data_IF_081432057577
#
_entry.id   IF_081432057577
#
_cell.length_a   1.000
_cell.length_b   1.000
_cell.length_c   1.000
_cell.angle_alpha   90.00
_cell.angle_beta   90.00
_cell.angle_gamma   90.00
#
_symmetry.space_group_name_H-M   'P 1'
#
loop_
_entity.id
_entity.type
_entity.pdbx_description
1 polymer ?
#
# COMPACT_ATOMS: atom_id res chain seq x y z
N UNK A 1 8.00 12.02 -17.61
CA UNK A 1 7.17 12.60 -18.18
C UNK A 1 7.42 13.08 -19.12
N UNK A 2 8.28 13.33 -20.22
CA UNK A 2 8.47 13.78 -21.57
C UNK A 2 7.84 12.44 -22.14
N UNK A 3 8.20 11.25 -21.85
CA UNK A 3 7.25 9.78 -22.31
C UNK A 3 5.82 9.98 -22.23
N UNK A 4 5.47 10.76 -21.34
CA UNK A 4 3.37 10.57 -21.02
C UNK A 4 3.44 11.74 -22.17
N UNK A 5 4.10 13.04 -21.62
CA UNK A 5 3.33 14.21 -22.94
C UNK A 5 3.28 13.87 -24.27
N UNK A 6 4.68 12.85 -24.95
CA UNK A 6 4.84 12.63 -26.12
C UNK A 6 3.38 11.80 -26.45
N UNK A 7 3.20 10.34 -25.54
CA UNK A 7 1.94 9.82 -25.90
C UNK A 7 0.45 10.06 -25.63
N UNK A 8 0.71 11.62 -24.62
CA UNK A 8 -0.41 12.37 -24.64
C UNK A 8 -0.92 11.75 -23.28
N UNK A 9 -0.42 10.87 -22.45
CA UNK A 9 -0.92 9.85 -21.17
C UNK A 9 -1.50 10.82 -20.58
N UNK A 10 -2.59 10.61 -20.14
CA UNK A 10 -3.76 11.61 -18.78
C UNK A 10 -3.40 9.72 -17.51
N UNK A 11 -3.92 10.83 -15.82
CA UNK A 11 -4.27 9.77 -15.13
C UNK A 11 -2.89 9.18 -14.78
N UNK A 12 -3.05 8.37 -13.39
CA UNK A 12 -1.47 8.04 -12.91
C UNK A 12 -1.13 6.62 -13.52
N UNK A 13 0.18 7.02 -13.55
CA UNK A 13 1.24 5.91 -14.08
C UNK A 13 2.76 5.74 -13.81
N UNK A 14 2.81 4.30 -13.17
CA UNK A 14 4.25 4.34 -12.87
C UNK A 14 5.41 3.51 -14.15
N UNK A 15 6.60 3.96 -14.18
CA UNK A 15 7.45 3.23 -15.32
C UNK A 15 8.48 2.58 -14.38
N UNK A 16 8.64 1.65 -14.79
CA UNK A 16 9.31 0.29 -13.95
C UNK A 16 11.19 0.45 -14.68
N UNK A 17 11.87 0.34 -14.05
CA UNK A 17 12.86 0.55 -14.50
C UNK A 17 13.73 -0.77 -13.76
N UNK A 18 15.23 -1.48 -14.71
CA UNK A 18 16.36 -1.76 -14.02
C UNK A 18 17.34 -1.05 -13.98
N UNK A 19 18.10 -0.79 -12.89
CA UNK A 19 19.11 -0.33 -12.27
C UNK A 19 20.46 -1.02 -12.50
N UNK A 20 21.25 -0.50 -12.89
CA UNK A 20 23.06 -0.83 -13.04
C UNK A 20 24.27 -0.27 -13.98
N UNK A 21 24.66 -0.32 -13.39
CA UNK A 21 26.15 0.58 -13.60
C UNK A 21 25.79 2.13 -13.94
N UNK A 22 24.78 2.93 -13.49
CA UNK A 22 24.23 3.91 -13.71
C UNK A 22 23.47 4.30 -14.86
N UNK A 23 22.96 2.97 -15.49
CA UNK A 23 21.88 2.72 -16.47
C UNK A 23 20.61 2.68 -15.85
N UNK A 24 19.73 2.70 -16.67
CA UNK A 24 18.17 2.52 -16.11
C UNK A 24 17.96 1.71 -17.77
N UNK A 25 17.23 1.21 -17.40
CA UNK A 25 16.72 0.10 -18.26
C UNK A 25 15.15 -0.38 -18.24
N UNK A 26 14.53 0.39 -19.11
CA UNK A 26 12.83 0.09 -19.12
C UNK A 26 12.62 -0.94 -18.96
N UNK A 27 11.30 -1.43 -18.23
CA UNK A 27 10.81 -3.38 -18.00
C UNK A 27 9.27 -3.02 -18.51
N UNK A 28 9.02 -1.73 -17.79
CA UNK A 28 7.17 -1.90 -17.93
C UNK A 28 6.69 -0.68 -17.66
N UNK A 29 5.82 -0.47 -18.36
CA UNK A 29 4.83 0.89 -17.79
C UNK A 29 3.33 0.22 -16.90
N UNK A 30 2.94 0.58 -15.90
CA UNK A 30 1.34 0.14 -15.29
C UNK A 30 0.57 1.16 -15.43
N UNK A 31 -0.32 1.27 -16.55
CA UNK A 31 -1.18 2.17 -16.40
C UNK A 31 -1.95 2.48 -15.53
N UNK A 32 -1.80 2.37 -14.39
CA UNK A 32 -2.74 2.74 -13.02
C UNK A 32 -2.30 3.12 -11.88
N UNK A 33 -3.05 3.65 -11.08
CA UNK A 33 -2.65 3.49 -9.45
C UNK A 33 -2.04 2.45 -9.21
N UNK A 34 -0.80 2.27 -8.29
CA UNK A 34 -0.52 0.95 -7.73
C UNK A 34 -1.46 1.03 -6.63
N UNK A 35 -0.86 -0.41 -5.95
CA UNK A 35 -1.44 -0.56 -4.65
C UNK A 35 -0.97 0.20 -3.55
N UNK A 36 0.55 0.71 -3.57
CA UNK A 36 1.11 1.24 -2.42
C UNK A 36 1.15 2.54 -2.61
N UNK A 37 -0.22 3.26 -3.64
CA UNK A 37 -0.55 4.73 -3.49
C UNK A 37 -0.86 5.57 -2.00
N UNK A 38 -1.25 4.52 -0.66
CA UNK A 38 -1.63 5.23 0.47
C UNK A 38 -0.22 5.66 1.21
N UNK A 39 1.51 5.27 0.66
CA UNK A 39 2.56 5.42 1.36
C UNK A 39 2.81 7.15 1.02
N UNK A 40 2.46 7.04 -0.24
CA UNK A 40 2.27 8.62 -0.85
C UNK A 40 1.58 9.54 -0.40
N UNK A 41 0.45 9.43 -0.53
CA UNK A 41 -0.95 10.09 0.56
C UNK A 41 -0.67 10.87 1.60
N UNK A 42 -0.11 9.53 2.49
CA UNK A 42 0.42 9.75 3.65
C UNK A 42 1.20 10.62 4.31
N UNK A 43 2.77 11.07 3.06
CA UNK A 43 3.08 11.83 3.58
C UNK A 43 3.22 12.99 2.35
N UNK A 44 2.21 13.32 1.49
CA UNK A 44 1.94 14.26 1.31
C UNK A 44 0.84 14.87 1.46
N UNK A 45 -0.19 14.06 1.73
CA UNK A 45 -1.57 14.88 1.99
C UNK A 45 -2.44 14.80 0.97
N UNK A 46 -2.04 14.28 0.16
CA UNK A 46 -2.85 14.44 -1.36
C UNK A 46 -3.82 13.28 -1.55
N UNK A 47 -4.89 13.25 -1.96
CA UNK A 47 -5.92 12.15 -2.23
C UNK A 47 -5.78 11.69 -3.61
N UNK A 48 -4.68 10.93 -4.35
CA UNK A 48 -4.46 10.66 -5.45
C UNK A 48 -5.65 9.87 -6.20
N UNK A 49 -6.89 9.44 -5.74
CA UNK A 49 -7.95 8.41 -6.26
C UNK A 49 -8.72 9.95 -6.53
N UNK A 50 -9.05 10.23 -5.64
CA UNK A 50 -9.86 12.06 -6.13
C UNK A 50 -9.21 12.58 -7.32
N UNK A 51 -7.91 12.76 -7.04
CA UNK A 51 -7.23 13.18 -8.23
C UNK A 51 -7.28 12.86 -8.87
N UNK A 52 -7.17 11.61 -9.50
CA UNK A 52 -7.95 10.96 -10.77
C UNK A 52 -9.10 10.67 -11.41
N UNK A 53 -10.12 10.90 -10.16
CA UNK A 53 -11.60 11.80 -10.89
C UNK A 53 -11.53 12.79 -11.72
N UNK A 54 -11.37 13.53 -11.04
CA UNK A 54 -11.36 15.22 -11.12
C UNK A 54 -10.28 15.24 -12.71
N UNK A 55 -9.24 14.36 -13.09
CA UNK A 55 -8.62 14.37 -14.43
C UNK A 55 -9.60 13.47 -15.18
N UNK A 56 -10.24 12.73 -14.95
CA UNK A 56 -11.34 11.97 -15.61
C UNK A 56 -12.48 12.84 -15.75
N UNK A 57 -12.68 13.71 -15.25
CA UNK A 57 -13.66 14.71 -15.71
C UNK A 57 -13.08 15.89 -16.10
N UNK A 58 -12.08 15.52 -17.09
CA UNK A 58 -11.38 16.94 -17.62
C UNK A 58 -11.28 18.01 -16.67
N UNK A 59 -11.00 18.06 -15.47
CA UNK A 59 -10.29 18.95 -14.75
C UNK A 59 -8.91 19.11 -14.58
N UNK A 60 -8.39 20.62 -14.51
CA UNK A 60 -6.87 20.79 -14.46
C UNK A 60 -6.56 20.60 -13.25
N UNK A 61 -5.48 19.88 -12.78
CA UNK A 61 -4.53 19.59 -11.66
C UNK A 61 -4.33 20.90 -11.12
N UNK A 62 -4.76 21.05 -9.78
CA UNK A 62 -4.46 22.36 -8.83
C UNK A 62 -3.30 22.32 -8.07
N UNK A 63 -2.66 21.06 -8.28
CA UNK A 63 -1.21 20.86 -7.67
C UNK A 63 -0.52 20.88 -8.57
N UNK A 64 0.94 21.51 -8.57
CA UNK A 64 2.22 21.84 -9.08
C UNK A 64 2.85 20.60 -8.61
N UNK A 65 4.06 20.35 -9.18
CA UNK A 65 5.22 19.02 -8.48
C UNK A 65 6.09 20.47 -7.68
N UNK A 66 6.48 21.55 -7.95
CA UNK A 66 7.13 22.42 -6.55
C UNK A 66 5.94 22.63 -5.39
N UNK A 67 4.65 22.16 -5.27
CA UNK A 67 3.77 22.34 -4.09
C UNK A 67 4.17 21.41 -3.43
N UNK A 68 4.75 20.48 -4.10
CA UNK A 68 4.43 19.10 -2.97
C UNK A 68 5.69 18.97 -1.68
N UNK A 69 5.64 18.93 -1.11
CA UNK A 69 6.44 18.42 0.34
C UNK A 69 6.26 16.99 1.12
N UNK A 70 6.71 16.41 1.00
CA UNK A 70 7.15 15.25 1.75
C UNK A 70 7.13 15.33 3.41
N UNK A 71 6.46 14.87 4.71
CA UNK A 71 6.27 15.14 5.64
C UNK A 71 6.61 13.83 6.24
N UNK A 72 7.70 13.32 6.73
CA UNK A 72 7.64 12.40 7.65
C UNK A 72 7.69 10.93 6.55
N UNK A 73 7.39 10.09 7.56
CA UNK A 73 8.08 8.58 6.98
C UNK A 73 6.84 7.60 6.70
N UNK A 74 6.53 7.09 6.13
CA UNK A 74 5.19 5.80 5.98
C UNK A 74 5.65 5.00 5.32
N UNK A 75 4.98 3.39 6.25
CA UNK A 75 5.45 2.31 5.89
C UNK A 75 4.47 1.60 5.42
N UNK A 76 4.00 0.81 4.45
CA UNK A 76 2.69 0.09 4.11
C UNK A 76 3.00 -1.21 4.41
N UNK A 77 2.13 -2.24 4.89
CA UNK A 77 2.01 -3.52 4.85
C UNK A 77 0.61 -4.53 3.97
N UNK A 78 0.97 -5.32 3.24
CA UNK A 78 -0.17 -5.79 2.47
C UNK A 78 -0.82 -7.30 3.18
N UNK A 79 -1.59 -7.26 3.72
CA UNK A 79 -2.06 -8.47 4.02
C UNK A 79 -3.22 -8.96 3.30
N UNK A 80 -2.17 -10.25 3.08
CA UNK A 80 -3.00 -11.39 2.43
C UNK A 80 -3.95 -12.56 3.16
N UNK A 81 -4.62 -12.98 2.45
CA UNK A 81 -5.06 -14.47 2.78
C UNK A 81 -4.26 -15.63 2.16
N UNK A 82 -3.14 -15.34 2.60
CA UNK A 82 -2.45 -16.64 2.57
C UNK A 82 -1.65 -17.16 3.94
N UNK A 83 -0.55 -18.34 4.10
CA UNK A 83 -0.15 -19.22 4.74
C UNK A 83 1.64 -18.23 5.05
N UNK A 84 1.48 -17.35 5.87
CA UNK A 84 2.45 -16.75 6.15
C UNK A 84 4.40 -17.51 5.63
N UNK A 85 4.23 -19.51 5.49
CA UNK A 85 5.80 -19.55 5.79
C UNK A 85 5.66 -20.08 3.69
N UNK A 86 4.63 -21.15 3.36
CA UNK A 86 4.27 -21.32 2.37
C UNK A 86 3.75 -20.47 1.41
N UNK A 87 3.26 -19.15 1.76
CA UNK A 87 2.31 -18.25 0.61
C UNK A 87 1.43 -18.98 0.05
N UNK A 88 0.89 -20.14 0.24
CA UNK A 88 -0.28 -21.32 -0.18
C UNK A 88 -1.49 -19.95 0.03
N UNK A 89 -2.35 -19.52 -0.92
CA UNK A 89 -3.65 -18.73 -0.57
C UNK A 89 -4.64 -19.63 0.09
N UNK A 90 -5.82 -19.11 1.08
CA UNK A 90 -6.08 -19.65 2.09
C UNK A 90 -7.77 -18.61 1.88
N UNK A 91 -8.38 -18.54 0.40
CA UNK A 91 -9.68 -18.14 0.85
C UNK A 91 -10.52 -18.80 1.66
N UNK A 92 -11.49 -18.66 2.30
CA UNK A 92 -12.60 -19.23 3.65
C UNK A 92 -13.42 -17.67 4.01
N UNK A 93 -14.20 -17.96 4.87
CA UNK A 93 -14.76 -17.10 5.71
C UNK A 93 -14.14 -16.57 6.97
N UNK A 94 -14.36 -15.44 6.65
CA UNK A 94 -13.74 -14.23 8.15
C UNK A 94 -14.77 -14.85 9.11
N UNK A 95 -14.14 -15.44 10.63
CA UNK A 95 -15.21 -15.38 11.76
C UNK A 95 -14.79 -14.30 12.85
N UNK A 96 -13.87 -13.51 12.20
CA UNK A 96 -13.70 -12.66 13.28
C UNK A 96 -12.94 -11.61 12.55
N UNK A 97 -12.72 -9.93 12.74
CA UNK A 97 -11.73 -9.31 12.54
C UNK A 97 -11.83 -7.95 13.21
N UNK A 98 -10.28 -7.75 13.60
CA UNK A 98 -10.10 -6.32 14.23
C UNK A 98 -9.28 -5.65 13.32
N UNK A 99 -9.30 -4.76 13.31
CA UNK A 99 -8.59 -3.56 12.65
C UNK A 99 -7.93 -2.47 13.66
N UNK A 100 -6.28 -2.14 13.28
CA UNK A 100 -5.78 -1.33 15.24
C UNK A 100 -6.45 0.64 14.18
N UNK A 101 -5.95 0.68 15.22
CA UNK A 101 -6.13 2.33 15.01
C UNK A 101 -5.10 3.27 15.55
N UNK A 102 -5.91 4.42 15.73
CA UNK A 102 -5.07 5.55 16.39
C UNK A 102 -4.40 6.50 15.26
N UNK A 103 -3.57 7.56 16.01
CA UNK A 103 -2.82 8.45 15.37
C UNK A 103 -2.24 8.47 14.32
N UNK A 104 -2.43 8.33 13.12
CA UNK A 104 -0.76 7.22 11.95
C UNK A 104 -1.01 6.26 11.39
N UNK A 105 -2.29 5.29 11.62
CA UNK A 105 -2.51 4.27 11.81
C UNK A 105 -3.70 4.57 10.29
N UNK A 106 -3.87 4.07 9.13
CA UNK A 106 -5.04 3.88 8.63
C UNK A 106 -4.94 2.50 7.75
N UNK A 107 -6.56 1.90 7.89
CA UNK A 107 -6.63 0.80 7.26
C UNK A 107 -7.31 0.82 5.79
N UNK A 108 -6.78 0.57 4.79
CA UNK A 108 -7.52 0.28 3.87
C UNK A 108 -8.12 -1.63 3.45
N UNK A 109 -9.09 -1.27 3.98
CA UNK A 109 -10.44 -2.57 3.30
C UNK A 109 -11.18 -2.85 3.25
N UNK A 110 -11.61 -4.48 2.60
CA UNK A 110 -13.40 -4.72 2.47
C UNK A 110 -13.66 -5.96 3.32
N UNK A 111 -12.58 -6.21 4.33
CA UNK A 111 -12.88 -7.12 5.64
C UNK A 111 -13.79 -7.03 6.21
N UNK A 112 -14.55 -7.54 6.75
CA UNK A 112 -16.13 -7.55 7.56
C UNK A 112 -16.38 -8.78 8.35
N UNK A 113 -16.64 -9.23 9.56
CA UNK A 113 -17.01 -10.38 10.23
C UNK A 113 -18.28 -10.87 9.33
N UNK A 114 -18.18 -12.34 9.04
CA UNK A 114 -18.61 -13.05 7.45
C UNK A 114 -18.24 -12.80 6.24
N UNK A 115 -17.96 -12.41 5.58
CA UNK A 115 -17.37 -12.06 4.77
C UNK A 115 -16.57 -13.13 4.25
N UNK A 116 -16.85 -13.48 2.71
CA UNK A 116 -16.08 -14.89 2.25
C UNK A 116 -15.30 -14.18 1.03
N UNK A 117 -13.66 -14.81 1.75
CA UNK A 117 -12.68 -14.10 0.79
C UNK A 117 -12.49 -15.26 -0.27
N UNK A 118 -12.70 -14.64 -1.51
CA UNK A 118 -13.09 -15.80 -2.61
C UNK A 118 -11.68 -16.32 -3.33
N UNK A 119 -11.91 -17.42 -4.05
CA UNK A 119 -10.54 -18.23 -4.38
C UNK A 119 -10.47 -17.70 -6.13
N UNK A 120 -10.55 -17.25 -6.67
CA UNK A 120 -11.21 -16.39 -8.32
C UNK A 120 -10.29 -15.14 -8.09
N UNK A 121 -9.74 -14.55 -7.12
CA UNK A 121 -8.73 -13.19 -7.67
C UNK A 121 -7.62 -12.99 -6.58
N UNK A 122 -6.62 -12.04 -6.24
CA UNK A 122 -5.73 -11.87 -5.77
C UNK A 122 -5.74 -11.67 -4.18
N UNK A 123 -5.01 -12.28 -3.24
CA UNK A 123 -5.50 -12.74 -2.24
C UNK A 123 -5.14 -11.39 -1.46
N UNK A 124 -4.81 -10.41 -1.60
CA UNK A 124 -4.94 -8.90 -0.75
C UNK A 124 -5.94 -8.74 0.10
N UNK A 125 -6.41 -8.57 1.13
CA UNK A 125 -7.36 -8.39 1.75
C UNK A 125 -7.63 -7.14 2.53
N UNK A 126 -6.19 -6.35 3.24
CA UNK A 126 -5.80 -5.50 3.50
C UNK A 126 -4.75 -4.78 3.49
N UNK A 127 -4.56 -3.46 4.06
CA UNK A 127 -3.47 -3.07 3.60
C UNK A 127 -3.38 -2.05 5.55
N UNK A 128 -2.32 -2.11 5.60
CA UNK A 128 -2.07 -1.64 7.03
C UNK A 128 -0.83 -0.21 6.83
N UNK A 129 -1.29 1.00 6.88
CA UNK A 129 -0.39 1.95 6.51
C UNK A 129 0.01 2.59 8.07
N UNK A 130 1.30 2.85 8.13
CA UNK A 130 1.99 3.92 9.58
C UNK A 130 2.52 4.49 9.11
N UNK A 131 1.86 5.73 9.51
CA UNK A 131 2.93 7.16 9.12
C UNK A 131 3.57 7.73 10.48
N UNK A 132 4.05 8.45 10.47
CA UNK A 132 5.39 8.92 11.72
C UNK A 132 6.47 10.37 11.02
N UNK A 133 6.52 10.94 12.01
CA UNK A 133 7.92 11.97 11.95
C UNK A 133 8.93 11.47 11.12
N UNK A 134 9.70 9.94 11.53
CA UNK A 134 10.21 9.52 10.94
C UNK A 134 10.67 8.07 10.29
N UNK A 135 11.38 6.91 9.89
CA UNK A 135 10.76 6.33 9.76
C UNK A 135 10.98 5.09 10.71
N UNK A 136 12.09 5.21 12.12
CA UNK A 136 12.02 4.24 13.21
C UNK A 136 10.73 4.77 14.11
N UNK A 137 9.88 5.81 14.15
CA UNK A 137 8.83 6.00 14.59
C UNK A 137 7.36 5.45 13.74
N UNK A 138 7.65 5.49 12.28
CA UNK A 138 6.57 5.19 11.77
C UNK A 138 6.94 3.16 12.07
N UNK A 139 7.81 3.03 12.27
CA UNK A 139 7.93 1.16 12.42
C UNK A 139 7.41 0.59 13.54
N UNK A 140 7.88 1.38 14.50
CA UNK A 140 7.12 1.24 15.94
C UNK A 140 5.78 1.31 15.97
N UNK A 141 5.03 2.06 15.34
CA UNK A 141 4.02 2.09 15.11
C UNK A 141 3.03 1.03 14.31
N UNK A 142 3.93 0.72 13.16
CA UNK A 142 3.29 -0.81 12.65
C UNK A 142 3.44 -1.76 13.42
N UNK A 143 4.65 -2.05 14.08
CA UNK A 143 4.79 -2.97 14.64
C UNK A 143 3.25 -3.36 15.72
N UNK A 144 2.99 -2.35 16.22
CA UNK A 144 2.12 -2.03 17.44
C UNK A 144 0.74 -2.14 16.45
N UNK A 145 0.54 -1.60 15.48
CA UNK A 145 -0.83 -2.13 14.45
C UNK A 145 -0.89 -3.32 14.35
N UNK A 146 0.30 -4.12 13.85
CA UNK A 146 0.33 -5.12 13.18
C UNK A 146 0.00 -6.45 14.73
N UNK A 147 0.46 -6.15 15.89
CA UNK A 147 -0.04 -6.58 17.13
C UNK A 147 -1.60 -6.88 17.42
N UNK A 148 -2.10 -5.35 17.26
CA UNK A 148 -3.14 -5.36 17.33
C UNK A 148 -3.90 -6.28 16.53
N UNK A 149 -3.46 -6.25 15.01
CA UNK A 149 -4.45 -6.71 13.74
C UNK A 149 -4.42 -8.62 14.39
N UNK A 150 -5.93 -9.10 14.12
CA UNK A 150 -6.30 -10.44 13.93
C UNK A 150 -7.57 -10.68 12.80
N UNK A 151 -6.98 -11.69 12.12
CA UNK A 151 -8.24 -12.50 11.24
C UNK A 151 -8.16 -13.14 11.59
N UNK A 152 -9.74 -13.97 11.42
CA UNK A 152 -9.40 -15.30 11.95
C UNK A 152 -10.60 -15.83 11.13
N UNK A 153 -10.50 -17.22 11.09
CA UNK A 153 -11.30 -18.24 10.00
C UNK A 153 -10.24 -18.40 8.71
N UNK A 154 -8.87 -17.85 8.17
CA UNK A 154 -8.58 -18.00 7.29
C UNK A 154 -6.61 -17.87 7.79
N UNK A 155 -5.73 -18.32 6.79
CA UNK A 155 -4.45 -18.03 6.81
C UNK A 155 -4.34 -16.14 6.66
N UNK A 156 -3.27 -15.85 7.31
CA UNK A 156 -2.80 -14.49 6.42
C UNK A 156 -1.48 -14.92 7.08
N UNK A 157 -0.96 -13.99 6.12
CA UNK A 157 0.30 -13.37 6.34
C UNK A 157 1.14 -12.30 7.74
N UNK A 158 0.23 -12.05 8.13
CA UNK A 158 0.71 -11.62 9.46
C UNK A 158 1.68 -11.42 10.32
N UNK A 159 1.95 -12.91 10.95
CA UNK A 159 3.13 -13.75 11.51
C UNK A 159 4.14 -13.51 10.92
N UNK A 160 4.39 -13.39 9.33
CA UNK A 160 5.61 -12.85 8.30
C UNK A 160 5.96 -11.29 8.55
N UNK A 161 5.29 -10.19 8.31
CA UNK A 161 5.03 -9.04 8.85
C UNK A 161 5.66 -8.79 10.54
N UNK A 162 4.77 -9.48 11.57
CA UNK A 162 5.12 -8.83 13.14
C UNK A 162 6.79 -9.50 12.63
N UNK A 163 7.53 -10.57 12.36
CA UNK A 163 8.44 -11.08 12.24
C UNK A 163 9.60 -10.23 11.17
N UNK A 164 9.05 -9.67 10.27
CA UNK A 164 10.15 -8.58 9.54
C UNK A 164 10.20 -7.31 9.99
N UNK A 165 8.82 -6.79 10.32
CA UNK A 165 9.28 -5.29 10.97
C UNK A 165 10.04 -5.50 11.88
N UNK A 166 10.68 -6.53 12.33
CA UNK A 166 11.59 -6.96 13.81
C UNK A 166 12.91 -7.39 13.39
N UNK A 167 13.09 -7.67 12.14
CA UNK A 167 13.88 -7.82 11.24
C UNK A 167 15.32 -6.99 11.58
N UNK A 168 16.56 -7.50 11.93
CA UNK A 168 17.88 -6.10 11.81
C UNK A 168 18.19 -6.08 10.66
N UNK A 169 17.63 -6.32 9.42
CA UNK A 169 18.07 -6.17 7.81
C UNK A 169 16.95 -5.31 7.66
N UNK A 170 15.85 -5.42 8.22
CA UNK A 170 15.01 -4.23 8.18
C UNK A 170 14.91 -3.12 9.04
N UNK A 171 15.27 -3.02 9.84
CA UNK A 171 15.67 -1.99 11.05
C UNK A 171 16.81 -1.04 10.71
#
# INVERSE_FOLDING_TARGET
IDACKKMNYESAGTFEFLYENNNFYFIEMNTRIQVEHPVTESVTGLDLVKLQLRIARDETLTVRQEDIVMKGHAIECRINAENSETFIPSPGKIIEYHAPGGIGVRIDSHLYKDYVVPPYYDSLIAKVICRANDREDARARLERALDEMYVLGIDTNLDMHRQLVNDPNFI
#
